data_IF_133389771829
#
_entry.id   IF_133389771829
#
_cell.length_a   1.000
_cell.length_b   1.000
_cell.length_c   1.000
_cell.angle_alpha   90.00
_cell.angle_beta   90.00
_cell.angle_gamma   90.00
#
_symmetry.space_group_name_H-M   'P 1'
#
loop_
_entity.id
_entity.type
_entity.pdbx_description
1 polymer ?
#
# COMPACT_ATOMS: atom_id res chain seq x y z
N UNK A 1 -16.34 8.80 -14.87
CA UNK A 1 -15.43 8.66 -16.17
C UNK A 1 -14.69 7.31 -14.69
N UNK A 2 -15.08 6.09 -15.63
CA UNK A 2 -14.83 4.75 -14.92
C UNK A 2 -13.53 4.67 -15.23
N UNK A 3 -12.12 4.71 -14.53
CA UNK A 3 -10.94 4.09 -15.33
C UNK A 3 -10.70 2.54 -14.97
N UNK A 4 -10.66 1.89 -16.26
CA UNK A 4 -10.47 0.60 -15.73
C UNK A 4 -8.55 0.53 -15.30
N UNK A 5 -8.44 -0.08 -14.00
CA UNK A 5 -7.50 -0.21 -13.43
C UNK A 5 -6.99 -1.83 -14.12
N UNK A 6 -5.83 -1.84 -14.78
CA UNK A 6 -5.20 -3.15 -14.48
C UNK A 6 -5.30 -3.72 -13.15
N UNK A 7 -5.14 -5.25 -13.19
CA UNK A 7 -5.62 -5.98 -12.25
C UNK A 7 -4.96 -5.60 -10.87
N UNK A 8 -3.24 -5.55 -11.24
CA UNK A 8 -2.53 -5.35 -9.98
C UNK A 8 -2.97 -3.98 -9.54
N UNK A 9 -2.84 -2.82 -9.75
CA UNK A 9 -3.40 -2.01 -9.33
C UNK A 9 -4.91 -2.04 -8.56
N UNK A 10 -6.00 -2.41 -9.27
CA UNK A 10 -7.43 -3.02 -8.76
C UNK A 10 -7.15 -3.80 -7.29
N UNK A 11 -6.44 -4.66 -7.21
CA UNK A 11 -5.83 -5.72 -6.52
C UNK A 11 -5.21 -4.74 -5.18
N UNK A 12 -4.58 -3.54 -5.36
CA UNK A 12 -3.49 -2.67 -4.24
C UNK A 12 -4.78 -2.22 -4.05
N UNK A 13 -5.45 -1.51 -4.41
CA UNK A 13 -7.04 -0.68 -3.93
C UNK A 13 -8.06 -1.26 -2.56
N UNK A 14 -8.11 -2.86 -2.99
CA UNK A 14 -9.33 -3.49 -2.62
C UNK A 14 -8.61 -4.31 -1.35
N UNK A 15 -7.24 -4.52 -1.54
CA UNK A 15 -6.34 -5.24 -0.36
C UNK A 15 -6.01 -3.75 0.49
N UNK A 16 -5.86 -2.33 0.47
CA UNK A 16 -5.84 -1.42 0.68
C UNK A 16 -7.10 -0.94 1.88
N UNK A 17 -8.61 -1.16 1.05
CA UNK A 17 -9.68 -0.88 1.64
C UNK A 17 -10.22 -2.02 2.88
N UNK A 18 -9.18 -2.85 2.57
CA UNK A 18 -9.74 -4.35 3.86
C UNK A 18 -8.73 -3.78 5.19
N UNK A 19 -7.72 -3.17 5.11
CA UNK A 19 -6.86 -2.30 5.82
C UNK A 19 -5.67 -3.83 6.44
N UNK A 20 -5.41 -4.93 5.36
CA UNK A 20 -4.81 -5.67 5.40
C UNK A 20 -3.25 -5.26 4.88
N UNK A 21 -2.71 -4.65 5.79
CA UNK A 21 -0.85 -4.26 5.08
C UNK A 21 0.15 -5.22 4.95
N UNK A 22 -0.43 -6.74 5.79
CA UNK A 22 0.55 -7.88 5.38
C UNK A 22 0.40 -8.44 3.78
N UNK A 23 -1.55 -8.23 3.36
CA UNK A 23 -1.71 -8.77 1.53
C UNK A 23 -1.44 -7.80 1.19
N UNK A 24 -0.97 -6.62 1.40
CA UNK A 24 -0.46 -5.13 0.50
C UNK A 24 0.85 -5.32 0.48
N UNK A 25 1.57 -5.57 1.54
CA UNK A 25 3.41 -5.62 0.93
C UNK A 25 3.02 -6.70 0.61
N UNK A 26 2.67 -7.93 0.09
CA UNK A 26 3.19 -8.92 -0.49
C UNK A 26 2.86 -8.89 -2.38
N UNK A 27 2.12 -7.65 -2.72
CA UNK A 27 2.15 -7.10 -3.89
C UNK A 27 3.25 -6.32 -4.28
N UNK A 28 4.11 -5.83 -3.21
CA UNK A 28 5.08 -5.49 -4.02
C UNK A 28 6.43 -6.30 -4.13
N UNK A 29 7.69 -5.91 -5.11
CA UNK A 29 8.96 -6.87 -5.03
C UNK A 29 9.51 -6.45 -4.24
N UNK A 30 10.58 -7.70 -3.55
CA UNK A 30 11.46 -7.62 -2.46
C UNK A 30 11.97 -6.43 -2.44
N UNK A 31 12.10 -5.22 -3.62
CA UNK A 31 13.69 -4.70 -3.12
C UNK A 31 12.58 -3.38 -3.84
N UNK A 32 11.18 -3.55 -3.29
CA UNK A 32 10.35 -2.05 -3.77
C UNK A 32 10.62 -0.82 -3.16
N UNK A 33 10.54 -0.20 -3.04
CA UNK A 33 10.79 1.25 -2.54
C UNK A 33 9.39 2.50 -2.48
N UNK A 34 8.59 2.79 -1.26
CA UNK A 34 7.88 3.54 -1.20
C UNK A 34 7.70 4.92 -0.63
N UNK A 35 7.96 5.80 -0.56
CA UNK A 35 8.01 7.07 -0.43
C UNK A 35 6.95 8.20 -0.35
N UNK A 36 6.53 8.69 0.79
CA UNK A 36 5.24 9.07 1.29
C UNK A 36 6.04 10.00 2.83
N UNK A 37 5.23 10.96 2.55
CA UNK A 37 5.47 12.03 3.96
C UNK A 37 7.15 12.46 4.24
N UNK A 38 7.77 12.51 3.14
CA UNK A 38 9.58 12.37 2.74
C UNK A 38 10.06 11.55 3.75
N UNK A 39 9.39 10.46 4.09
CA UNK A 39 10.30 9.19 4.54
C UNK A 39 10.03 8.02 3.04
N UNK A 40 11.16 7.52 3.28
CA UNK A 40 11.51 6.35 2.56
C UNK A 40 11.64 5.01 2.84
N UNK A 41 10.54 4.17 2.50
CA UNK A 41 10.19 2.72 3.27
C UNK A 41 11.25 1.64 1.94
N UNK A 42 11.85 1.29 1.92
CA UNK A 42 12.70 0.11 1.05
C UNK A 42 12.54 -1.21 2.15
N UNK A 43 11.90 -2.21 1.27
CA UNK A 43 11.77 -2.97 0.83
C UNK A 43 10.45 -3.75 1.74
N UNK A 44 9.47 -5.10 1.69
CA UNK A 44 8.65 -5.45 1.93
C UNK A 44 8.13 -5.20 3.78
N UNK A 45 8.97 -5.71 4.33
CA UNK A 45 9.04 -5.11 6.08
C UNK A 45 9.12 -3.93 6.58
N UNK A 46 9.27 -3.00 5.25
CA UNK A 46 9.60 -1.54 6.06
C UNK A 46 7.75 -0.92 5.03
N UNK A 47 7.49 -1.55 4.18
CA UNK A 47 6.09 -0.97 3.30
C UNK A 47 5.54 -1.94 4.56
N UNK A 48 5.07 -2.85 5.09
CA UNK A 48 4.13 -3.37 5.72
C UNK A 48 4.13 -2.42 6.82
N UNK A 49 4.54 -1.97 7.73
CA UNK A 49 5.16 -0.99 8.89
C UNK A 49 4.44 0.46 7.92
N UNK A 50 5.07 0.87 7.41
CA UNK A 50 4.38 1.94 6.64
C UNK A 50 3.32 2.02 6.27
N UNK A 51 2.46 0.69 5.97
CA UNK A 51 0.71 0.38 5.48
C UNK A 51 0.04 0.60 6.70
N UNK A 52 0.69 -0.29 7.96
CA UNK A 52 0.01 -0.47 9.15
C UNK A 52 -0.26 1.06 10.30
N UNK A 53 0.87 2.04 9.97
CA UNK A 53 0.68 3.26 10.25
C UNK A 53 0.10 4.51 9.49
N UNK A 54 0.15 4.21 8.00
CA UNK A 54 -0.52 5.19 7.12
C UNK A 54 -2.47 4.50 7.52
N UNK A 55 -2.98 3.72 7.39
CA UNK A 55 -3.94 2.85 7.28
C UNK A 55 -4.42 3.55 8.62
N UNK A 56 -3.45 3.52 9.89
CA UNK A 56 -4.51 4.58 10.92
C UNK A 56 -4.93 5.80 10.82
N UNK A 57 -4.07 6.67 10.18
CA UNK A 57 -4.23 7.92 9.61
C UNK A 57 -4.72 8.72 8.70
N UNK A 58 -5.67 8.19 8.24
CA UNK A 58 -6.66 8.36 6.88
C UNK A 58 -7.95 9.06 6.73
N UNK A 59 -8.90 10.19 7.29
CA UNK A 59 -9.76 10.27 7.62
C UNK A 59 -10.73 10.00 6.29
N UNK A 60 -11.19 9.47 6.13
CA UNK A 60 -12.22 9.14 4.74
C UNK A 60 -12.65 10.50 4.60
N UNK A 61 -12.29 10.90 3.40
CA UNK A 61 -13.27 12.07 2.48
C UNK A 61 -13.77 11.53 1.72
#
# INVERSE_FOLDING_TARGET
>A
MTIQLPPTIAAYFANERKGNAAAISENFAPGAVVIDEGNTYSGRDAIRQWMANASTNRPLK
#
